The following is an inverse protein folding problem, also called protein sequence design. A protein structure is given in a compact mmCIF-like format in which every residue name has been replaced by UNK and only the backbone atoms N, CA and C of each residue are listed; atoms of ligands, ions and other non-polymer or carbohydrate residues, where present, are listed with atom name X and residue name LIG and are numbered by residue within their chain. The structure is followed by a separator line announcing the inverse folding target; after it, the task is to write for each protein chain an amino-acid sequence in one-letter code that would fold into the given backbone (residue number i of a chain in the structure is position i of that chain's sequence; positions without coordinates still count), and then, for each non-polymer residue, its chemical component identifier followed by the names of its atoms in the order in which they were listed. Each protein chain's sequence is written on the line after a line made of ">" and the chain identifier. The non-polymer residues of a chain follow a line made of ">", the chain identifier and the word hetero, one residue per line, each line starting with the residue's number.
data_IF_620257684523
#
_entry.id   IF_620257684523
#
_cell.length_a   1.000
_cell.length_b   1.000
_cell.length_c   1.000
_cell.angle_alpha   90.00
_cell.angle_beta   90.00
_cell.angle_gamma   90.00
#
_symmetry.space_group_name_H-M   'P 1'
#
loop_
_entity.id
_entity.type
_entity.pdbx_description
1 polymer ?
#
# COMPACT_ATOMS: atom_id res chain seq x y z
N UNK A 1 -22.74 38.02 -12.19
CA UNK A 1 -21.36 38.60 -10.96
C UNK A 1 -21.32 36.92 -10.15
N UNK A 2 -20.47 36.68 -9.97
CA UNK A 2 -20.25 35.96 -8.71
C UNK A 2 -21.41 34.65 -8.21
N UNK A 3 -20.82 33.06 -8.78
CA UNK A 3 -19.86 32.54 -8.05
C UNK A 3 -20.76 31.53 -6.84
N UNK A 4 -20.83 30.63 -7.19
CA UNK A 4 -20.74 29.28 -5.87
C UNK A 4 -21.18 28.42 -6.34
N UNK A 5 -20.49 27.10 -6.48
CA UNK A 5 -20.66 25.91 -5.27
C UNK A 5 -19.76 24.63 -6.04
N UNK A 6 -18.00 24.87 -6.12
CA UNK A 6 -17.73 23.90 -6.66
C UNK A 6 -17.42 22.90 -5.45
N UNK A 7 -18.67 21.74 -5.32
CA UNK A 7 -18.03 20.77 -4.52
C UNK A 7 -16.33 19.96 -4.43
N UNK A 8 -15.98 20.44 -3.96
CA UNK A 8 -14.54 20.22 -3.51
C UNK A 8 -14.27 18.78 -3.03
N UNK A 9 -14.60 17.71 -4.25
CA UNK A 9 -14.47 16.32 -3.90
C UNK A 9 -13.06 16.13 -3.00
N UNK A 10 -12.60 16.30 -1.72
CA UNK A 10 -11.62 16.05 -1.38
C UNK A 10 -11.44 15.03 -1.51
N UNK A 11 -10.54 14.14 -2.05
CA UNK A 11 -10.33 13.04 -3.08
C UNK A 11 -9.48 12.87 -1.91
N UNK A 12 -10.20 11.58 -1.31
CA UNK A 12 -9.28 10.51 0.17
C UNK A 12 -7.67 10.34 -0.39
N UNK A 13 -6.59 11.38 -0.30
CA UNK A 13 -5.31 10.53 -0.82
C UNK A 13 -5.66 9.27 -0.48
N UNK A 14 -4.88 8.56 -0.79
CA UNK A 14 -4.84 7.27 -0.01
C UNK A 14 -3.67 7.04 0.63
N UNK A 15 -3.62 6.66 1.77
CA UNK A 15 -2.19 6.54 2.89
C UNK A 15 -0.73 6.16 2.19
N UNK A 16 -0.04 6.45 2.12
CA UNK A 16 1.36 6.69 1.74
C UNK A 16 2.00 4.89 1.92
N UNK A 17 1.51 5.08 3.94
CA UNK A 17 2.32 3.79 4.56
C UNK A 17 0.94 2.88 5.17
N UNK A 18 0.77 1.86 5.16
CA UNK A 18 -0.44 0.88 4.65
C UNK A 18 0.17 0.09 6.10
N UNK A 19 -0.57 -0.36 7.62
CA UNK A 19 -0.40 -1.15 8.07
C UNK A 19 0.31 -2.58 6.80
N UNK A 20 0.76 -3.75 7.93
CA UNK A 20 1.12 -4.75 7.31
C UNK A 20 -0.52 -5.38 7.13
N UNK A 21 -1.79 -5.41 8.13
CA UNK A 21 -2.77 -5.68 7.88
C UNK A 21 -3.55 -5.36 6.70
N UNK A 22 -3.66 -3.63 6.45
CA UNK A 22 -3.97 -3.55 5.29
C UNK A 22 -3.16 -3.68 3.94
N UNK A 23 -1.41 -3.71 3.79
CA UNK A 23 -1.16 -4.05 3.05
C UNK A 23 -1.78 -5.73 2.45
N UNK A 24 -2.28 -6.59 3.19
CA UNK A 24 -2.22 -7.93 2.81
C UNK A 24 -4.07 -7.59 2.36
N UNK A 25 -5.00 -6.97 2.89
CA UNK A 25 -6.36 -6.60 2.48
C UNK A 25 -6.15 -5.77 1.04
N UNK A 26 -4.72 -5.18 0.68
CA UNK A 26 -4.73 -4.41 -0.65
C UNK A 26 -4.74 -5.21 -1.74
N UNK A 27 -3.66 -5.93 -1.06
CA UNK A 27 -2.84 -7.36 -2.15
C UNK A 27 -4.09 -8.34 -1.98
N UNK A 28 -5.05 -8.32 -1.37
CA UNK A 28 -5.88 -9.49 -1.01
C UNK A 28 -5.40 -10.73 -1.27
N UNK A 29 -4.86 -10.83 -0.08
CA UNK A 29 -3.87 -11.76 0.60
C UNK A 29 -4.30 -12.36 2.04
N UNK A 30 -3.90 -13.57 2.39
CA UNK A 30 -3.36 -13.55 4.13
C UNK A 30 -2.46 -12.79 4.55
N UNK A 31 -2.54 -12.48 5.88
CA UNK A 31 -1.36 -12.07 6.66
C UNK A 31 -0.43 -13.08 7.05
N UNK A 32 -0.67 -13.95 7.04
CA UNK A 32 0.31 -14.89 6.47
C UNK A 32 1.63 -14.89 5.73
N UNK A 33 0.62 -14.87 4.29
CA UNK A 33 1.46 -14.82 3.25
C UNK A 33 2.10 -13.39 2.90
N UNK A 34 1.88 -12.90 3.41
CA UNK A 34 2.08 -10.63 3.62
C UNK A 34 3.51 -11.15 4.42
N UNK A 35 3.56 -11.61 5.32
CA UNK A 35 5.23 -11.92 6.44
C UNK A 35 5.66 -12.88 5.32
N UNK A 36 5.53 -13.81 4.66
CA UNK A 36 6.57 -14.83 4.17
C UNK A 36 7.00 -14.00 3.19
N UNK A 37 6.62 -12.83 2.33
CA UNK A 37 7.06 -12.25 1.52
C UNK A 37 7.93 -11.24 1.62
N UNK A 38 7.26 -10.55 3.18
CA UNK A 38 8.13 -9.75 4.00
C UNK A 38 9.55 -10.52 4.00
N UNK A 39 9.37 -11.72 5.14
CA UNK A 39 10.81 -12.84 5.27
C UNK A 39 12.05 -12.75 3.58
N UNK A 40 10.91 -13.28 2.69
CA UNK A 40 11.51 -13.47 1.94
C UNK A 40 12.27 -11.94 1.01
N UNK A 41 12.18 -11.32 1.57
CA UNK A 41 12.28 -9.83 1.32
C UNK A 41 11.82 -9.04 -0.35
N UNK A 42 10.74 -10.31 -0.34
CA UNK A 42 10.19 -10.11 -1.89
C UNK A 42 9.05 -8.66 -1.43
N UNK A 43 8.88 -8.26 -0.41
CA UNK A 43 8.10 -6.83 0.43
C UNK A 43 8.48 -6.30 1.10
N UNK A 44 9.58 -5.08 0.98
CA UNK A 44 10.16 -4.48 1.93
C UNK A 44 10.10 -3.38 2.75
N UNK A 45 9.15 -3.79 3.64
CA UNK A 45 8.79 -2.85 5.04
C UNK A 45 9.22 -1.74 5.44
N UNK A 46 8.74 -0.74 5.50
CA UNK A 46 9.17 0.73 6.63
C UNK A 46 9.15 0.76 7.61
N UNK A 47 10.29 0.74 8.81
CA UNK A 47 9.93 0.80 9.87
C UNK A 47 10.17 2.14 10.37
N UNK A 48 9.18 2.22 11.45
CA UNK A 48 8.69 3.84 12.13
C UNK A 48 9.28 2.84 13.63
N UNK A 49 10.02 3.46 14.00
CA UNK A 49 10.63 2.82 15.40
C UNK A 49 10.19 1.53 15.33
N UNK A 50 8.93 0.49 16.75
CA UNK A 50 8.28 -0.72 16.75
C UNK A 50 7.29 -0.81 16.00
N UNK A 51 7.15 0.25 14.66
CA UNK A 51 5.69 0.06 13.58
C UNK A 51 5.86 -0.77 12.34
N UNK A 52 5.67 -1.44 11.69
CA UNK A 52 6.03 -2.13 10.87
C UNK A 52 5.00 -1.37 10.10
N UNK A 53 5.46 -1.15 8.71
CA UNK A 53 4.28 -0.43 7.89
C UNK A 53 5.06 -0.35 5.81
N UNK A 54 3.74 -0.67 5.40
CA UNK A 54 4.28 -1.32 3.56
C UNK A 54 4.03 0.16 2.83
N UNK A 55 4.70 1.07 1.90
CA UNK A 55 4.08 1.68 1.17
C UNK A 55 3.43 1.45 0.40
N UNK A 56 2.83 2.38 -0.05
CA UNK A 56 2.46 1.73 -1.50
C UNK A 56 2.85 1.55 -2.74
N UNK A 57 3.81 2.40 -3.13
CA UNK A 57 5.00 2.51 -3.93
C UNK A 57 5.50 1.22 -3.90
N UNK A 58 6.05 0.15 -3.05
CA UNK A 58 6.71 -1.18 -2.81
C UNK A 58 5.35 -2.18 -2.77
N UNK A 59 4.01 -1.73 -2.76
CA UNK A 59 2.93 -3.33 -3.02
C UNK A 59 2.88 -2.92 -4.77
N UNK A 60 3.21 -1.94 -5.54
CA UNK A 60 2.88 -1.48 -6.45
C UNK A 60 4.11 -1.79 -7.23
N UNK A 61 5.35 -2.01 -6.98
CA UNK A 61 6.32 -2.32 -7.35
C UNK A 61 6.54 -3.61 -7.17
N UNK A 62 5.99 -4.68 -6.32
CA UNK A 62 5.66 -5.99 -6.18
C UNK A 62 4.67 -6.53 -7.40
N UNK A 63 3.56 -6.03 -7.77
CA UNK A 63 2.81 -6.43 -8.96
C UNK A 63 3.01 -5.89 -9.67
N UNK A 64 4.10 -5.19 -10.20
CA UNK A 64 4.46 -4.90 -11.47
C UNK A 64 5.66 -5.92 -11.83
N UNK A 65 6.22 -6.40 -10.69
CA UNK A 65 7.51 -7.83 -10.87
C UNK A 65 6.50 -8.75 -11.44
N UNK A 66 5.70 -9.17 -10.85
CA UNK A 66 4.37 -10.55 -11.12
C UNK A 66 4.04 -10.72 -12.20
N UNK A 67 3.92 -8.78 -13.18
CA UNK A 67 3.32 -8.66 -14.72
C UNK A 67 4.49 -9.17 -15.62
N UNK A 68 5.76 -8.58 -15.00
CA UNK A 68 6.86 -8.58 -16.17
C UNK A 68 7.11 -10.34 -15.98
N UNK A 69 7.17 -10.96 -14.89
CA UNK A 69 7.36 -12.36 -15.04
C UNK A 69 6.55 -13.42 -15.50
N UNK A 70 5.69 -12.95 -16.00
CA UNK A 70 4.31 -13.51 -16.85
C UNK A 70 4.52 -13.40 -18.18
#
# INVERSE_FOLDING_TARGET
>A
MTTANQTEEVAVESPMLLTTRDAATVLSISRTTLYGLIAEGAIRPVHIGRSCRVSTTELRRYVDQLQAAS
#
